data_IF_853031388016
#
_entry.id   IF_853031388016
#
_cell.length_a   1.000
_cell.length_b   1.000
_cell.length_c   1.000
_cell.angle_alpha   90.00
_cell.angle_beta   90.00
_cell.angle_gamma   90.00
#
_symmetry.space_group_name_H-M   'P 1'
#
loop_
_entity.id
_entity.type
_entity.pdbx_description
1 polymer ?
#
# COMPACT_ATOMS: atom_id res chain seq x y z
N UNK A 1 14.74 5.89 9.36
CA UNK A 1 14.49 6.59 8.35
C UNK A 1 13.06 7.29 8.76
N UNK A 2 13.29 8.63 7.99
CA UNK A 2 11.99 9.71 8.24
C UNK A 2 10.80 9.14 7.69
N UNK A 3 9.63 9.75 7.50
CA UNK A 3 8.34 9.27 7.15
C UNK A 3 8.36 9.99 5.98
N UNK A 4 8.88 11.24 5.31
CA UNK A 4 8.46 11.07 4.14
C UNK A 4 9.60 10.17 3.08
N UNK A 5 10.77 9.65 3.32
CA UNK A 5 11.55 8.44 2.46
C UNK A 5 10.55 7.04 3.05
N UNK A 6 9.79 6.69 4.08
CA UNK A 6 8.70 5.71 4.34
C UNK A 6 7.60 6.11 3.17
N UNK A 7 6.97 6.90 2.87
CA UNK A 7 6.48 7.05 2.02
C UNK A 7 6.41 6.95 0.20
N UNK A 8 7.78 7.51 0.63
CA UNK A 8 8.40 7.24 -1.07
C UNK A 8 8.59 6.26 -1.63
N UNK A 9 9.20 4.99 -0.13
CA UNK A 9 9.13 3.46 -0.53
C UNK A 9 7.69 3.22 -0.68
N UNK A 10 7.15 3.27 -0.24
CA UNK A 10 5.60 2.70 0.08
C UNK A 10 4.76 3.00 -1.61
N UNK A 11 5.11 4.49 -2.04
CA UNK A 11 4.66 4.78 -3.50
C UNK A 11 5.23 3.65 -4.56
N UNK A 12 6.55 4.00 -4.43
CA UNK A 12 7.76 3.42 -5.40
C UNK A 12 7.02 1.57 -5.16
N UNK A 13 6.59 0.82 -4.21
CA UNK A 13 6.05 -0.61 -4.19
C UNK A 13 5.09 -0.38 -4.13
N UNK A 14 3.73 0.45 -4.40
CA UNK A 14 2.54 0.41 -5.01
C UNK A 14 2.60 0.91 -7.04
N UNK A 15 3.61 1.66 -7.34
CA UNK A 15 4.17 1.71 -8.66
C UNK A 15 4.12 0.47 -9.29
N UNK A 16 5.49 -0.41 -8.47
CA UNK A 16 5.31 -1.46 -8.82
C UNK A 16 4.62 -2.38 -8.82
N UNK A 17 3.40 -2.53 -7.80
CA UNK A 17 2.73 -3.56 -8.22
C UNK A 17 1.42 -3.29 -9.28
N UNK A 18 0.97 -1.60 -9.58
CA UNK A 18 0.82 -1.12 -10.41
C UNK A 18 0.86 -1.21 -12.04
N UNK A 19 2.59 -1.98 -12.38
CA UNK A 19 3.00 -2.12 -13.24
C UNK A 19 3.02 -3.51 -14.14
N UNK A 20 2.84 -4.38 -13.12
CA UNK A 20 2.62 -6.01 -12.96
C UNK A 20 1.68 -6.65 -12.93
N UNK A 21 0.31 -5.78 -12.34
CA UNK A 21 -1.11 -6.63 -12.72
C UNK A 21 -1.95 -5.37 -12.92
N UNK A 22 -2.58 -5.81 -14.32
CA UNK A 22 -3.92 -4.48 -14.51
C UNK A 22 -5.37 -4.44 -13.58
N UNK A 23 -5.27 -3.41 -13.54
CA UNK A 23 -6.31 -3.06 -12.63
C UNK A 23 -6.13 -3.15 -11.40
N UNK A 24 -4.65 -3.71 -11.28
CA UNK A 24 -4.35 -3.80 -9.32
C UNK A 24 -4.08 -1.59 -9.20
N UNK A 25 -4.04 -1.32 -8.37
CA UNK A 25 -3.72 -0.02 -7.81
C UNK A 25 -3.62 1.41 -9.19
N UNK A 26 -4.10 0.99 -10.58
CA UNK A 26 -4.25 1.49 -11.58
C UNK A 26 -5.39 1.85 -12.41
N UNK A 27 -6.07 2.72 -13.06
CA UNK A 27 -7.37 2.84 -13.20
C UNK A 27 -7.51 4.02 -14.38
N UNK A 28 -7.03 3.48 -15.79
CA UNK A 28 -6.45 4.29 -16.90
C UNK A 28 -5.00 4.85 -16.36
N UNK A 29 -4.65 6.11 -16.54
CA UNK A 29 -3.67 7.03 -16.11
C UNK A 29 -3.24 7.13 -14.53
N UNK A 30 -4.24 6.99 -13.90
CA UNK A 30 -4.25 7.20 -12.30
C UNK A 30 -3.82 6.18 -11.81
N UNK A 31 -2.70 6.23 -10.82
CA UNK A 31 -2.14 5.27 -10.10
C UNK A 31 -2.14 6.04 -8.49
N UNK A 32 -2.62 4.68 -7.58
CA UNK A 32 -3.08 5.25 -6.55
C UNK A 32 -1.91 5.37 -5.36
N UNK A 33 -1.70 6.30 -4.61
CA UNK A 33 -0.45 6.52 -3.92
C UNK A 33 -0.90 7.44 -2.68
N UNK A 34 0.42 6.95 -1.60
CA UNK A 34 0.15 8.39 -0.57
C UNK A 34 0.36 9.64 -0.74
N UNK A 35 -0.13 10.17 0.15
CA UNK A 35 0.46 11.64 0.11
C UNK A 35 0.37 12.62 1.59
N UNK A 36 1.65 13.59 1.87
CA UNK A 36 1.11 14.16 3.24
C UNK A 36 1.33 15.56 2.65
N UNK A 37 0.54 15.92 3.67
CA UNK A 37 0.01 17.77 3.19
C UNK A 37 0.87 18.65 4.41
N UNK A 38 1.76 17.68 5.35
CA UNK A 38 2.23 18.42 6.21
C UNK A 38 2.18 17.95 8.02
N UNK A 39 0.36 17.82 7.68
CA UNK A 39 -0.30 17.40 9.20
C UNK A 39 -0.41 15.96 8.76
N UNK A 40 -0.91 15.52 7.75
CA UNK A 40 -1.92 14.11 7.58
C UNK A 40 -1.64 13.58 6.64
N UNK A 41 -1.12 11.65 6.46
CA UNK A 41 -0.82 10.91 5.75
C UNK A 41 -2.37 10.60 5.02
N UNK A 42 -2.60 11.14 3.82
CA UNK A 42 -3.34 10.72 2.91
C UNK A 42 -3.26 9.25 2.12
N UNK A 43 -4.13 8.50 1.77
CA UNK A 43 -4.40 7.64 0.71
C UNK A 43 -5.05 8.60 -0.21
N UNK A 44 -4.64 8.53 -1.85
CA UNK A 44 -5.66 8.79 -2.87
C UNK A 44 -5.49 7.31 -3.55
N UNK A 45 -7.32 7.09 -3.46
CA UNK A 45 -7.19 5.94 -4.27
C UNK A 45 -7.66 5.67 -5.74
N UNK A 46 -6.91 5.11 -6.45
CA UNK A 46 -6.92 4.88 -8.54
C UNK A 46 -8.19 4.76 -8.74
N UNK A 47 -9.06 4.65 -8.66
CA UNK A 47 -10.53 4.72 -9.29
C UNK A 47 -10.98 5.67 -9.12
N UNK A 48 -11.10 5.78 -7.54
CA UNK A 48 -12.05 7.32 -6.97
C UNK A 48 -11.39 8.60 -7.22
N UNK A 49 -10.05 8.47 -7.01
CA UNK A 49 -9.29 9.45 -6.95
C UNK A 49 -9.50 10.43 -5.81
N UNK A 50 -9.99 10.04 -4.69
CA UNK A 50 -10.31 10.65 -3.57
C UNK A 50 -9.53 10.35 -2.59
N UNK A 51 -9.03 11.73 -2.03
CA UNK A 51 -8.09 11.48 -1.00
C UNK A 51 -9.20 10.77 0.60
N UNK A 52 -8.13 10.22 1.01
CA UNK A 52 -8.60 9.74 2.43
C UNK A 52 -7.93 9.48 3.71
N UNK A 53 -7.95 10.44 4.50
CA UNK A 53 -6.94 10.43 5.50
C UNK A 53 -6.86 9.13 6.01
N UNK A 54 -5.23 8.86 6.23
CA UNK A 54 -5.04 7.31 7.16
C UNK A 54 -4.30 7.56 8.17
N UNK A 55 -4.53 6.95 9.78
CA UNK A 55 -4.24 7.12 11.02
C UNK A 55 -3.84 6.03 11.43
N UNK A 56 -3.34 5.76 12.63
CA UNK A 56 -3.39 5.03 13.40
C UNK A 56 -4.10 3.83 13.44
N UNK A 57 -5.18 4.21 13.52
CA UNK A 57 -6.68 3.15 13.66
C UNK A 57 -6.86 2.67 12.46
N UNK A 58 -7.21 1.49 12.52
CA UNK A 58 -7.56 0.15 11.63
C UNK A 58 -8.88 0.39 11.36
N UNK A 59 -9.64 1.20 12.05
CA UNK A 59 -10.78 0.93 11.64
C UNK A 59 -11.11 1.94 10.04
N UNK A 60 -12.06 1.52 9.36
CA UNK A 60 -12.17 2.30 8.19
C UNK A 60 -13.41 3.53 8.68
N UNK A 61 -13.19 5.11 8.24
CA UNK A 61 -14.14 5.77 8.81
C UNK A 61 -15.27 6.08 6.77
N UNK A 62 -16.10 6.51 7.40
CA UNK A 62 -17.41 6.52 6.63
C UNK A 62 -16.61 7.06 5.04
N UNK A 63 -15.27 8.05 5.11
CA UNK A 63 -15.43 8.25 3.57
C UNK A 63 -14.60 7.24 3.17
N UNK A 64 -13.46 6.49 3.57
CA UNK A 64 -13.08 4.76 3.87
C UNK A 64 -14.22 4.21 3.26
N UNK A 65 -14.94 4.18 3.52
CA UNK A 65 -16.03 2.86 3.55
C UNK A 65 -16.81 3.19 2.24
N UNK A 66 -16.86 4.56 1.93
CA UNK A 66 -17.41 4.87 0.54
C UNK A 66 -16.43 5.06 -0.64
N UNK A 67 -15.10 5.03 -0.66
CA UNK A 67 -14.59 5.26 -2.04
C UNK A 67 -13.19 4.50 -1.79
N UNK A 68 -13.30 3.88 -0.50
CA UNK A 68 -12.09 2.97 -1.33
C UNK A 68 -12.98 1.65 -2.29
N UNK A 69 -12.36 1.73 -2.87
CA UNK A 69 -12.89 1.08 -4.34
C UNK A 69 -12.67 -0.59 -4.64
N UNK A 70 -11.32 -0.68 -3.96
CA UNK A 70 -10.61 -2.38 -3.59
C UNK A 70 -11.38 -3.24 -2.59
N UNK A 71 -11.09 -4.49 -2.80
CA UNK A 71 -11.43 -5.76 -1.87
C UNK A 71 -10.51 -5.57 -0.58
N UNK A 72 -10.74 -6.36 0.32
CA UNK A 72 -10.50 -6.49 1.63
C UNK A 72 -8.59 -6.96 1.53
N UNK A 73 -8.45 -7.67 0.98
CA UNK A 73 -7.20 -7.61 0.65
C UNK A 73 -6.32 -6.30 0.45
N UNK A 74 -6.65 -5.93 -0.40
CA UNK A 74 -5.87 -4.38 -0.84
C UNK A 74 -6.06 -3.67 0.27
N UNK A 75 -7.27 -3.59 1.18
CA UNK A 75 -7.34 -2.79 2.08
C UNK A 75 -6.13 -3.01 3.50
N UNK A 76 -5.72 -4.17 3.56
CA UNK A 76 -4.88 -4.46 4.74
C UNK A 76 -3.45 -4.29 4.31
N UNK A 77 -2.99 -4.40 3.11
CA UNK A 77 -1.48 -4.07 2.26
C UNK A 77 -1.77 -2.54 2.73
N UNK A 78 -2.90 -1.68 2.31
CA UNK A 78 -2.91 -0.51 2.35
C UNK A 78 -2.54 -0.11 3.96
N UNK A 79 -3.32 -0.82 4.85
CA UNK A 79 -2.94 -0.79 6.17
C UNK A 79 -1.44 -1.45 6.78
N UNK A 80 -0.71 -2.43 6.80
CA UNK A 80 0.39 -2.57 6.40
C UNK A 80 1.26 -1.23 5.75
N UNK A 81 1.22 -0.65 4.91
CA UNK A 81 2.26 0.34 4.43
C UNK A 81 1.37 1.51 4.89
N UNK A 82 0.42 1.72 5.81
CA UNK A 82 0.15 3.27 6.98
C UNK A 82 0.88 2.85 8.23
N UNK A 83 1.26 1.55 8.55
CA UNK A 83 1.78 1.29 9.89
C UNK A 83 3.39 1.19 9.67
N UNK A 84 3.94 1.12 8.52
CA UNK A 84 4.88 1.09 8.24
C UNK A 84 5.50 2.82 7.84
N UNK A 85 4.67 3.37 7.49
CA UNK A 85 4.99 4.99 7.29
C UNK A 85 4.66 5.69 8.76
N UNK A 86 4.15 5.38 9.52
CA UNK A 86 4.19 5.63 11.20
C UNK A 86 5.26 5.25 11.99
N UNK A 87 5.90 4.45 11.33
CA UNK A 87 7.36 3.82 11.90
C UNK A 87 7.24 2.40 12.05
N UNK A 88 6.60 1.73 12.29
CA UNK A 88 6.36 0.17 12.33
C UNK A 88 7.29 -0.89 11.22
N UNK A 89 8.26 -0.99 11.42
CA UNK A 89 9.30 -1.55 10.46
C UNK A 89 9.10 -3.28 10.85
N UNK A 90 8.02 -3.69 11.02
CA UNK A 90 7.46 -5.01 11.21
C UNK A 90 6.04 -5.22 10.72
N UNK A 91 5.28 -4.10 9.69
CA UNK A 91 4.11 -4.08 9.89
C UNK A 91 3.52 -5.04 8.62
N UNK A 92 4.21 -5.53 7.91
CA UNK A 92 3.84 -6.53 6.44
C UNK A 92 3.32 -7.83 6.96
N UNK A 93 1.94 -7.73 6.96
CA UNK A 93 0.95 -8.93 7.22
C UNK A 93 0.18 -8.77 8.77
N UNK A 94 0.12 -7.67 8.79
CA UNK A 94 -0.31 -7.89 10.48
C UNK A 94 -1.53 -7.32 10.54
N UNK A 95 -1.98 -6.51 8.82
CA UNK A 95 -3.39 -6.12 9.01
C UNK A 95 -4.43 -7.40 8.14
N UNK A 96 -3.80 -8.70 8.30
CA UNK A 96 -4.49 -9.58 7.32
C UNK A 96 -3.55 -9.99 6.09
N UNK A 97 -4.19 -11.06 5.31
CA UNK A 97 -4.17 -11.20 3.76
C UNK A 97 -2.57 -11.52 3.77
N UNK A 98 -2.05 -11.60 4.79
CA UNK A 98 -0.25 -11.99 4.75
C UNK A 98 0.80 -10.69 3.51
N UNK A 99 0.00 -9.37 3.53
CA UNK A 99 0.82 -8.14 2.77
C UNK A 99 1.45 -8.84 2.30
N UNK A 100 3.14 -8.37 1.62
CA UNK A 100 3.16 -8.93 0.18
C UNK A 100 3.56 -10.15 0.09
N UNK A 101 3.27 -11.26 1.33
CA UNK A 101 3.48 -12.65 1.11
C UNK A 101 2.13 -13.13 0.84
N UNK A 102 1.30 -12.02 0.26
CA UNK A 102 0.01 -13.05 0.05
C UNK A 102 -0.11 -13.70 -1.35
N UNK A 103 -0.69 -14.41 -1.36
CA UNK A 103 -0.82 -15.84 -2.84
C UNK A 103 -1.68 -15.24 -3.89
N UNK A 104 -2.45 -14.20 -3.34
CA UNK A 104 -4.09 -13.91 -4.46
C UNK A 104 -3.98 -12.87 -5.17
N UNK A 105 -2.34 -12.57 -5.15
CA UNK A 105 -2.50 -11.23 -6.28
C UNK A 105 -2.15 -11.83 -7.79
N UNK A 106 -2.47 -12.79 -8.08
CA UNK A 106 -2.75 -13.51 -9.69
C UNK A 106 -1.48 -13.65 -10.25
N UNK A 107 -0.26 -13.65 -9.52
CA UNK A 107 0.89 -13.29 -9.94
C UNK A 107 2.07 -14.80 -9.94
N UNK A 108 2.52 -14.87 -10.42
CA UNK A 108 3.60 -16.26 -10.58
C UNK A 108 4.72 -15.95 -9.44
N UNK A 109 5.27 -16.88 -9.00
CA UNK A 109 6.07 -17.59 -7.79
C UNK A 109 7.25 -16.28 -7.93
N UNK A 110 7.64 -16.39 -9.11
CA UNK A 110 8.84 -15.78 -9.63
C UNK A 110 8.53 -14.25 -9.23
N UNK A 111 7.77 -13.39 -10.17
CA UNK A 111 7.21 -11.47 -9.92
C UNK A 111 7.08 -11.75 -8.33
N UNK A 112 6.14 -12.35 -7.64
CA UNK A 112 5.93 -12.45 -6.01
C UNK A 112 7.36 -12.17 -5.50
N UNK A 113 8.33 -12.98 -5.83
CA UNK A 113 9.56 -13.02 -5.28
C UNK A 113 10.20 -11.97 -5.47
N UNK A 114 10.42 -11.59 -6.99
CA UNK A 114 10.96 -9.88 -7.17
C UNK A 114 10.68 -8.89 -6.42
N UNK A 115 9.20 -8.60 -6.43
CA UNK A 115 8.62 -7.67 -5.62
C UNK A 115 9.14 -8.03 -4.21
N UNK A 116 8.94 -9.00 -3.34
CA UNK A 116 9.84 -8.79 -2.27
C UNK A 116 10.99 -8.60 -1.82
N UNK A 117 12.11 -9.20 -3.26
CA UNK A 117 13.17 -8.72 -3.34
C UNK A 117 13.46 -6.99 -3.29
N UNK A 118 12.68 -6.63 -4.42
CA UNK A 118 12.58 -5.19 -4.31
C UNK A 118 12.22 -4.36 -2.90
N UNK A 119 11.31 -5.10 -2.57
CA UNK A 119 10.59 -4.62 -1.10
C UNK A 119 11.73 -4.78 0.34
N UNK A 120 12.80 -5.93 -0.01
CA UNK A 120 13.97 -5.84 0.98
C UNK A 120 14.95 -4.65 0.66
N UNK A 121 15.03 -4.46 -0.47
CA UNK A 121 16.26 -3.60 -1.32
C UNK A 121 15.76 -2.10 -0.83
N UNK A 122 14.35 -1.79 -0.78
CA UNK A 122 13.80 -0.42 -0.79
C UNK A 122 13.57 -0.16 1.46
N UNK A 123 14.36 -1.50 1.95
CA UNK A 123 14.18 -1.23 3.96
C UNK A 123 12.51 -1.37 3.72
N UNK A 124 11.36 -2.07 3.27
CA UNK A 124 10.17 -2.05 3.94
C UNK A 124 9.88 -3.66 4.13
N UNK A 125 10.34 -5.08 3.80
CA UNK A 125 10.58 -6.08 4.21
C UNK A 125 12.08 -6.52 4.80
N UNK A 126 12.00 -6.97 5.88
CA UNK A 126 13.21 -6.88 6.44
C UNK A 126 13.81 -8.54 5.94
N UNK A 127 14.87 -8.72 6.11
CA UNK A 127 15.85 -9.66 5.35
C UNK A 127 15.86 -11.27 6.09
#
# INVERSE_FOLDING_TARGET
MDKQKRIEIVNSLINYLADHEEGLFRYGDETAHFKHDGRNLWFVDHYSNVAMRMTRSSYKNKKQERYFSSGGTMWALIRDFTDFIYGDDNSNGNNGYGGLYCTHWGWTKEEMENMRVHAREMGYLKS
#
